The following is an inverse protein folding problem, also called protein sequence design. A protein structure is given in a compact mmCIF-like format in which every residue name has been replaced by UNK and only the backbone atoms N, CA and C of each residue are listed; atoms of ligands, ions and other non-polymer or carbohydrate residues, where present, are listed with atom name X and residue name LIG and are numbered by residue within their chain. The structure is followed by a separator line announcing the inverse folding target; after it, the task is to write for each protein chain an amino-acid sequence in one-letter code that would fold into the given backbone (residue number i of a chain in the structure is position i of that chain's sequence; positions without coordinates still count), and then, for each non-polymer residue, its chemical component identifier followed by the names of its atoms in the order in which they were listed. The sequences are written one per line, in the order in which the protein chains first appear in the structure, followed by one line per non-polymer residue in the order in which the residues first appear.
data_IF_326695136712
#
_entry.id   IF_326695136712
#
_cell.length_a   1.000
_cell.length_b   1.000
_cell.length_c   1.000
_cell.angle_alpha   90.00
_cell.angle_beta   90.00
_cell.angle_gamma   90.00
#
_symmetry.space_group_name_H-M   'P 1'
#
loop_
_entity.id
_entity.type
_entity.pdbx_description
1 polymer ?
#
# COMPACT_ATOMS: atom_id res chain seq x y z
N UNK A 1 25.96 -47.39 -21.59
CA UNK A 1 26.98 -46.46 -20.63
C UNK A 1 26.59 -44.91 -20.13
N UNK A 2 26.31 -45.47 -18.88
CA UNK A 2 25.71 -44.17 -18.12
C UNK A 2 26.96 -43.51 -17.87
N UNK A 3 26.96 -42.26 -17.51
CA UNK A 3 25.91 -41.34 -16.91
C UNK A 3 26.57 -40.33 -16.45
N UNK A 4 27.09 -39.34 -16.46
CA UNK A 4 27.36 -38.23 -16.17
C UNK A 4 26.12 -37.14 -15.84
N UNK A 5 25.98 -37.11 -14.84
CA UNK A 5 24.49 -36.21 -14.33
C UNK A 5 24.94 -35.03 -13.28
N UNK A 6 24.22 -33.87 -13.49
CA UNK A 6 24.43 -32.54 -12.76
C UNK A 6 24.17 -32.62 -11.44
N UNK A 7 24.61 -33.76 -10.37
CA UNK A 7 24.37 -34.28 -9.06
C UNK A 7 25.55 -34.35 -9.02
N UNK A 8 26.78 -35.01 -9.79
CA UNK A 8 28.34 -35.11 -9.16
C UNK A 8 29.24 -33.93 -9.29
N UNK A 9 28.71 -32.66 -9.37
CA UNK A 9 29.56 -31.75 -9.49
C UNK A 9 29.46 -30.95 -7.89
N UNK A 10 28.68 -31.12 -7.31
CA UNK A 10 28.58 -30.40 -6.08
C UNK A 10 28.93 -31.11 -4.84
N UNK A 11 29.98 -32.12 -4.59
CA UNK A 11 30.72 -32.83 -3.45
C UNK A 11 31.93 -32.81 -3.56
N UNK A 12 32.74 -32.12 -4.61
CA UNK A 12 34.35 -31.63 -4.42
C UNK A 12 34.76 -30.49 -4.40
N UNK A 13 34.97 -30.36 -3.03
CA UNK A 13 35.61 -28.62 -2.26
C UNK A 13 35.67 -28.91 -0.56
N UNK A 14 36.13 -30.41 -0.36
CA UNK A 14 36.58 -30.66 1.09
C UNK A 14 38.14 -30.20 1.03
N UNK A 15 38.63 -28.75 1.73
CA UNK A 15 39.92 -28.76 2.71
C UNK A 15 41.19 -28.56 0.99
N UNK A 16 41.69 -27.18 1.52
CA UNK A 16 43.11 -26.97 1.29
C UNK A 16 43.13 -26.14 2.11
N UNK A 17 43.55 -25.43 3.87
CA UNK A 17 43.75 -24.62 4.54
C UNK A 17 44.87 -23.87 4.67
N UNK A 18 45.02 -22.71 4.23
CA UNK A 18 46.11 -21.40 4.62
C UNK A 18 45.88 -20.26 5.58
N UNK A 19 46.22 -20.94 6.74
CA UNK A 19 45.86 -19.50 7.88
C UNK A 19 46.71 -18.12 8.09
N UNK A 20 46.11 -17.20 7.48
CA UNK A 20 47.17 -16.31 7.55
C UNK A 20 45.95 -15.19 8.70
N UNK A 21 46.73 -14.43 9.28
CA UNK A 21 46.19 -14.00 10.40
C UNK A 21 45.11 -12.73 9.86
N UNK A 22 43.89 -12.69 9.64
CA UNK A 22 43.11 -11.98 9.71
C UNK A 22 43.03 -11.25 11.04
N UNK A 23 43.90 -9.85 11.10
CA UNK A 23 43.65 -8.67 11.34
C UNK A 23 42.44 -8.42 12.09
N UNK A 24 41.09 -8.91 12.97
CA UNK A 24 39.92 -8.35 13.58
C UNK A 24 39.81 -7.09 13.16
N UNK A 25 39.05 -6.54 11.81
CA UNK A 25 38.49 -5.74 11.37
C UNK A 25 36.72 -5.67 11.59
N UNK A 26 36.77 -4.67 13.10
CA UNK A 26 35.62 -4.67 14.05
C UNK A 26 34.65 -4.42 12.89
N UNK A 27 33.62 -5.68 12.92
CA UNK A 27 32.56 -6.00 12.27
C UNK A 27 31.32 -4.09 12.33
N UNK A 28 31.11 -3.54 11.36
CA UNK A 28 30.70 -2.31 12.01
C UNK A 28 29.35 -2.58 12.55
N UNK A 29 29.14 -1.93 13.58
CA UNK A 29 28.21 -2.08 14.81
C UNK A 29 26.83 -1.88 14.04
N UNK A 30 25.72 -2.96 13.99
CA UNK A 30 24.81 -2.84 13.60
C UNK A 30 23.63 -2.19 14.69
N UNK A 31 23.12 -1.23 14.36
CA UNK A 31 22.68 0.05 15.24
C UNK A 31 21.77 -1.05 15.98
N UNK A 32 21.74 -0.98 17.48
CA UNK A 32 21.03 -1.43 18.18
C UNK A 32 19.66 -1.50 18.06
N UNK A 33 18.80 -2.77 18.30
CA UNK A 33 17.41 -2.82 17.65
C UNK A 33 16.20 -1.96 18.14
N UNK A 34 16.87 -1.62 19.25
CA UNK A 34 15.87 -0.33 20.56
C UNK A 34 16.31 1.04 19.85
N UNK A 35 17.56 1.58 19.02
CA UNK A 35 17.36 3.11 18.47
C UNK A 35 16.31 2.82 17.19
N UNK A 36 15.96 1.53 16.24
CA UNK A 36 15.28 1.46 15.38
C UNK A 36 13.77 1.79 16.17
N UNK A 37 13.19 1.22 17.21
CA UNK A 37 12.02 1.49 17.87
C UNK A 37 11.34 2.99 18.08
N UNK A 38 12.35 3.93 18.23
CA UNK A 38 12.16 5.27 18.55
C UNK A 38 11.70 6.26 17.09
N UNK A 39 12.13 5.28 16.19
CA UNK A 39 11.53 6.27 14.87
C UNK A 39 10.44 5.79 14.23
N UNK A 40 10.06 4.43 14.59
CA UNK A 40 8.63 4.35 13.67
C UNK A 40 7.33 4.99 14.53
N UNK A 41 6.42 4.89 13.78
CA UNK A 41 5.37 5.64 13.68
C UNK A 41 4.37 4.69 14.19
N UNK A 42 4.21 5.12 15.88
CA UNK A 42 3.61 4.07 16.79
C UNK A 42 2.22 4.37 16.36
N UNK A 43 1.44 3.33 15.87
CA UNK A 43 0.13 3.57 15.43
C UNK A 43 -0.45 2.89 16.63
N UNK A 44 -1.58 3.89 17.09
CA UNK A 44 -2.09 3.95 18.30
C UNK A 44 -3.07 2.29 18.48
N UNK A 45 -3.52 1.42 19.28
CA UNK A 45 -4.28 0.59 19.41
C UNK A 45 -5.15 0.19 18.35
N UNK A 46 -5.83 -0.09 17.42
CA UNK A 46 -7.17 -0.20 17.19
C UNK A 46 -7.71 -1.23 18.07
N UNK A 47 -9.25 -0.66 18.15
CA UNK A 47 -10.56 -1.26 18.55
C UNK A 47 -11.38 -1.53 17.72
N UNK A 48 -12.84 -2.50 17.97
CA UNK A 48 -13.93 -2.58 17.35
C UNK A 48 -14.85 -1.21 16.88
N UNK A 49 -14.38 -0.29 18.04
CA UNK A 49 -15.13 1.07 17.43
C UNK A 49 -14.18 1.93 16.17
N UNK A 50 -14.91 2.81 15.29
CA UNK A 50 -14.27 3.56 14.96
C UNK A 50 -14.07 4.71 15.17
N UNK A 51 -12.22 4.85 15.71
CA UNK A 51 -11.75 5.75 15.97
C UNK A 51 -11.12 7.01 15.26
N UNK A 52 -10.95 8.40 15.63
CA UNK A 52 -10.43 9.27 14.97
C UNK A 52 -9.24 8.46 15.07
N UNK A 53 -7.95 9.50 13.97
CA UNK A 53 -6.40 8.35 14.14
C UNK A 53 -6.31 10.27 13.55
N UNK A 54 -5.45 10.81 14.00
CA UNK A 54 -3.95 11.60 13.55
C UNK A 54 -2.67 11.43 13.74
N UNK A 55 -2.31 12.09 12.52
CA UNK A 55 -1.19 11.05 11.71
C UNK A 55 0.24 12.25 12.78
N UNK A 56 0.85 11.96 12.71
CA UNK A 56 1.82 12.29 13.89
C UNK A 56 3.02 11.60 13.39
N UNK A 57 4.16 11.73 12.57
CA UNK A 57 5.48 11.47 12.40
C UNK A 57 6.49 11.97 13.39
N UNK A 58 7.22 11.45 14.42
CA UNK A 58 8.29 11.89 15.11
C UNK A 58 9.02 12.80 14.21
N UNK A 59 9.61 13.99 14.91
CA UNK A 59 10.72 14.24 14.18
C UNK A 59 11.97 13.42 13.96
N UNK A 60 11.89 13.03 15.01
CA UNK A 60 13.35 11.85 15.08
C UNK A 60 13.60 11.18 13.65
N UNK A 61 12.46 10.71 13.36
CA UNK A 61 12.23 10.00 12.22
C UNK A 61 12.55 10.48 10.87
N UNK A 62 11.98 11.94 11.12
CA UNK A 62 12.32 12.80 9.56
C UNK A 62 14.00 13.60 9.71
N UNK A 63 14.57 13.63 10.94
CA UNK A 63 16.38 14.00 11.16
C UNK A 63 16.66 12.14 10.54
N UNK A 64 15.97 11.40 11.10
CA UNK A 64 17.15 10.14 10.42
C UNK A 64 17.03 9.85 9.02
N UNK A 65 15.62 10.59 8.28
CA UNK A 65 15.58 10.00 6.99
C UNK A 65 16.37 11.16 6.18
N UNK A 66 16.64 12.07 6.71
CA UNK A 66 17.47 13.43 6.26
C UNK A 66 18.76 13.21 5.63
N UNK A 67 19.43 12.41 7.25
CA UNK A 67 20.85 11.48 7.46
C UNK A 67 21.07 10.75 6.30
N UNK A 68 20.03 10.01 6.48
CA UNK A 68 20.13 8.35 5.82
C UNK A 68 20.46 8.72 4.08
N UNK A 69 19.36 9.69 3.44
CA UNK A 69 19.71 10.47 2.35
C UNK A 69 20.54 11.33 1.90
N UNK A 70 21.14 11.98 2.87
CA UNK A 70 23.13 12.51 3.06
C UNK A 70 23.84 11.78 3.02
N UNK A 71 23.85 10.72 3.54
CA UNK A 71 24.76 9.83 3.37
C UNK A 71 24.51 8.34 1.98
N UNK A 72 23.77 8.76 1.71
CA UNK A 72 23.76 7.49 0.10
C UNK A 72 24.89 7.41 -0.40
N UNK A 73 25.28 5.93 -0.41
CA UNK A 73 26.32 5.55 -1.18
C UNK A 73 25.67 5.00 -2.53
N UNK A 74 26.28 5.59 -3.87
CA UNK A 74 25.47 5.89 -5.24
C UNK A 74 26.20 4.43 -6.00
N UNK A 75 25.20 3.72 -6.30
CA UNK A 75 25.77 2.88 -7.69
C UNK A 75 26.82 3.47 -8.68
N UNK A 76 27.45 3.35 -9.90
CA UNK A 76 27.62 3.64 -10.81
C UNK A 76 26.75 3.84 -11.78
N UNK A 77 27.17 4.82 -12.93
CA UNK A 77 25.88 4.99 -13.69
C UNK A 77 25.74 3.83 -14.72
N UNK A 78 24.60 3.86 -15.44
CA UNK A 78 23.80 3.26 -16.39
C UNK A 78 24.40 3.11 -17.63
N UNK A 79 24.80 1.98 -18.36
CA UNK A 79 25.54 1.81 -19.78
C UNK A 79 24.58 2.47 -20.36
N UNK A 80 23.12 2.68 -20.49
CA UNK A 80 22.60 2.89 -21.46
C UNK A 80 21.88 4.92 -20.90
N UNK A 81 21.65 5.20 -23.04
CA UNK A 81 21.29 6.65 -22.19
C UNK A 81 19.50 6.56 -22.19
N UNK A 82 19.06 6.05 -21.77
CA UNK A 82 17.48 5.38 -21.35
C UNK A 82 17.10 4.57 -20.33
N UNK A 83 15.82 4.71 -20.21
CA UNK A 83 15.45 4.01 -18.91
C UNK A 83 15.45 2.03 -19.12
N UNK A 84 15.76 1.82 -20.52
CA UNK A 84 15.69 -0.14 -20.75
C UNK A 84 16.36 -0.34 -19.26
N UNK A 85 17.22 0.37 -18.04
CA UNK A 85 17.67 -0.92 -17.03
C UNK A 85 17.31 -0.30 -15.74
N UNK A 86 16.53 0.23 -15.99
CA UNK A 86 15.90 1.13 -14.42
C UNK A 86 15.87 2.22 -14.80
N UNK A 87 15.96 3.08 -13.17
CA UNK A 87 15.54 4.62 -12.71
C UNK A 87 17.00 5.26 -13.18
N UNK A 88 17.22 6.28 -13.51
CA UNK A 88 18.68 6.79 -14.60
C UNK A 88 18.93 7.48 -12.96
N UNK A 89 20.46 6.99 -12.92
CA UNK A 89 21.41 7.84 -11.71
C UNK A 89 21.42 9.63 -11.81
N UNK A 90 21.34 9.99 -12.79
CA UNK A 90 21.32 11.37 -12.53
C UNK A 90 19.89 11.70 -12.47
N UNK A 91 18.64 11.06 -12.33
CA UNK A 91 16.92 11.60 -12.41
C UNK A 91 16.77 10.78 -10.81
N UNK A 92 17.72 10.35 -10.16
CA UNK A 92 17.28 10.03 -8.58
C UNK A 92 18.26 10.92 -7.89
N UNK A 93 19.03 11.02 -8.30
CA UNK A 93 20.26 11.84 -7.85
C UNK A 93 19.20 13.44 -7.39
N UNK A 94 18.31 13.77 -8.44
CA UNK A 94 18.06 14.95 -8.07
C UNK A 94 16.57 14.87 -7.92
N UNK A 95 16.08 13.86 -7.41
CA UNK A 95 15.08 13.74 -6.74
C UNK A 95 15.16 13.62 -5.18
N UNK A 96 16.35 12.51 -5.19
CA UNK A 96 16.75 12.78 -3.81
C UNK A 96 17.16 13.65 -3.05
N UNK A 97 17.90 14.70 -4.00
CA UNK A 97 18.20 15.73 -3.71
C UNK A 97 17.35 17.08 -3.26
N UNK A 98 16.37 17.20 -4.29
CA UNK A 98 14.55 17.67 -3.71
C UNK A 98 14.17 17.14 -2.57
N UNK A 99 14.35 15.53 -2.69
CA UNK A 99 13.89 15.32 -1.10
C UNK A 99 14.32 15.66 -0.34
N UNK A 100 15.90 15.73 0.15
CA UNK A 100 16.78 16.03 1.11
C UNK A 100 16.32 17.66 0.96
N UNK A 101 16.12 18.95 0.56
CA UNK A 101 16.51 20.09 0.42
C UNK A 101 15.25 21.05 0.47
N UNK A 102 14.07 20.53 -0.45
CA UNK A 102 12.84 20.87 -1.28
C UNK A 102 11.93 20.29 -0.30
N UNK A 103 11.51 19.52 -0.47
CA UNK A 103 10.31 18.53 0.42
C UNK A 103 10.08 18.82 1.63
N UNK A 104 8.79 19.55 1.61
CA UNK A 104 8.18 19.27 3.12
C UNK A 104 7.25 18.53 3.58
N UNK A 105 7.77 17.27 4.15
CA UNK A 105 7.01 15.94 4.89
C UNK A 105 5.60 16.84 5.70
N UNK A 106 6.03 17.85 6.25
CA UNK A 106 4.66 18.74 7.30
C UNK A 106 4.02 18.68 6.85
N UNK A 107 3.96 19.68 5.17
CA UNK A 107 2.56 19.84 4.10
C UNK A 107 1.50 18.45 4.01
N UNK A 108 2.39 17.65 3.58
CA UNK A 108 1.72 16.23 3.49
C UNK A 108 0.60 15.74 4.37
N UNK A 109 1.29 15.37 5.59
CA UNK A 109 1.37 15.13 7.40
C UNK A 109 -0.21 15.93 7.31
N UNK A 110 -0.15 17.54 7.23
CA UNK A 110 -1.08 18.72 7.54
C UNK A 110 -2.43 18.09 6.51
N UNK A 111 -2.06 17.75 5.04
CA UNK A 111 -3.01 17.40 4.29
C UNK A 111 -3.67 16.46 4.41
N UNK A 112 -3.40 15.26 4.87
CA UNK A 112 -3.81 13.89 5.31
C UNK A 112 -4.60 14.17 6.20
N UNK A 113 -4.19 14.62 7.53
CA UNK A 113 -4.92 15.31 9.01
C UNK A 113 -5.84 16.03 8.63
N UNK A 114 -5.99 17.05 7.10
CA UNK A 114 -7.31 17.69 6.84
C UNK A 114 -8.32 17.17 6.70
N UNK A 115 -8.00 15.78 6.40
CA UNK A 115 -9.21 15.00 6.16
C UNK A 115 -9.36 14.09 7.47
N UNK A 116 -10.92 13.52 7.45
CA UNK A 116 -11.15 12.62 8.48
C UNK A 116 -10.55 11.50 8.48
N UNK A 117 -9.58 11.27 8.94
CA UNK A 117 -8.67 9.50 9.23
C UNK A 117 -8.86 9.26 10.37
N UNK A 118 -9.51 7.37 10.80
CA UNK A 118 -10.00 6.97 11.13
C UNK A 118 -8.85 5.50 11.13
N UNK A 119 -9.28 4.85 12.42
CA UNK A 119 -8.78 3.51 12.52
C UNK A 119 -9.98 2.85 13.29
N UNK A 120 -9.74 1.40 12.75
CA UNK A 120 -10.91 0.21 13.42
C UNK A 120 -10.01 -1.26 13.31
N UNK A 121 -10.06 -2.07 13.84
CA UNK A 121 -9.80 -3.22 14.33
C UNK A 121 -11.21 -4.13 13.27
N UNK A 122 -10.40 -4.81 12.17
CA UNK A 122 -11.19 -5.66 11.09
C UNK A 122 -10.45 -6.79 10.93
N UNK A 123 -11.35 -7.87 11.35
CA UNK A 123 -10.42 -9.12 11.46
C UNK A 123 -9.28 -9.69 11.67
N UNK A 124 -9.09 -9.11 13.65
CA UNK A 124 -8.04 -8.69 14.45
C UNK A 124 -6.80 -7.82 13.59
N UNK A 125 -6.97 -6.67 12.18
CA UNK A 125 -6.08 -6.07 12.49
C UNK A 125 -6.70 -4.46 11.85
N UNK A 126 -5.51 -3.68 13.06
CA UNK A 126 -6.26 -2.30 12.68
C UNK A 126 -5.91 -1.63 11.44
N UNK A 127 -7.08 -1.42 11.00
CA UNK A 127 -6.86 -0.37 9.15
C UNK A 127 -7.06 0.65 9.90
N UNK A 128 -6.82 1.60 9.23
CA UNK A 128 -7.05 2.82 8.60
C UNK A 128 -7.27 3.22 7.64
N UNK A 129 -7.88 4.12 7.77
CA UNK A 129 -8.84 4.60 6.71
C UNK A 129 -9.18 6.60 6.37
N UNK A 130 -8.99 7.06 5.42
CA UNK A 130 -9.85 8.25 5.19
C UNK A 130 -11.41 8.31 4.99
N UNK A 131 -12.65 8.68 5.95
CA UNK A 131 -13.53 9.11 5.66
C UNK A 131 -14.24 10.63 5.84
N UNK A 132 -14.54 10.59 4.59
CA UNK A 132 -14.90 12.46 3.94
C UNK A 132 -16.69 12.37 3.57
N UNK A 133 -17.11 12.86 4.51
CA UNK A 133 -19.04 12.52 4.41
C UNK A 133 -19.10 14.12 3.51
N UNK A 134 -19.32 13.58 2.26
CA UNK A 134 -20.29 14.87 1.68
C UNK A 134 -21.60 15.74 2.30
N UNK A 135 -21.21 16.93 2.43
CA UNK A 135 -22.30 18.15 2.63
C UNK A 135 -24.24 17.57 1.84
N UNK A 136 -24.03 17.17 0.68
CA UNK A 136 -25.08 16.57 -0.23
C UNK A 136 -26.03 15.08 1.13
N UNK A 137 -26.85 15.27 0.99
CA UNK A 137 -27.83 14.30 1.71
C UNK A 137 -28.09 12.99 0.84
N UNK A 138 -28.43 13.09 -0.63
CA UNK A 138 -28.28 11.99 -1.16
C UNK A 138 -26.94 11.23 -2.07
N UNK A 139 -25.85 11.92 -1.21
CA UNK A 139 -24.98 11.42 -1.83
C UNK A 139 -24.09 10.05 -1.73
N UNK A 140 -24.06 9.29 -2.48
CA UNK A 140 -23.72 7.60 -2.53
C UNK A 140 -22.42 7.16 -1.90
N UNK A 141 -22.22 6.37 -1.08
CA UNK A 141 -21.02 6.20 -0.39
C UNK A 141 -19.98 5.56 -1.55
N UNK A 142 -18.94 5.57 -1.50
CA UNK A 142 -17.88 5.46 -2.47
C UNK A 142 -16.94 4.76 -1.74
N UNK A 143 -16.33 3.53 -1.73
CA UNK A 143 -15.30 2.81 -1.72
C UNK A 143 -14.01 3.16 -2.22
N UNK A 144 -13.29 3.21 -2.15
CA UNK A 144 -11.49 3.99 -2.99
C UNK A 144 -10.32 2.98 -2.54
N UNK A 145 -9.74 1.66 -3.00
CA UNK A 145 -8.99 1.31 -3.00
C UNK A 145 -7.67 1.28 -3.68
N UNK A 146 -6.66 1.67 -2.92
CA UNK A 146 -5.47 1.87 -4.02
C UNK A 146 -4.87 0.09 -4.21
N UNK A 147 -3.23 0.48 -5.04
CA UNK A 147 -2.60 -0.72 -5.13
C UNK A 147 -0.97 -0.77 -4.43
N UNK A 148 -0.50 -1.41 -5.32
CA UNK A 148 1.13 -1.65 -4.98
C UNK A 148 1.74 -1.23 -6.23
N UNK A 149 2.31 0.27 -6.18
CA UNK A 149 3.04 0.54 -4.96
C UNK A 149 2.75 1.55 -4.03
N UNK A 150 0.88 1.68 -4.19
CA UNK A 150 0.54 2.98 -4.43
C UNK A 150 0.22 3.18 -2.88
N UNK A 151 -0.74 3.99 -2.30
CA UNK A 151 -1.67 4.37 -1.23
C UNK A 151 -2.61 5.48 -1.18
N UNK A 152 -2.97 5.72 -0.09
CA UNK A 152 -4.10 6.65 -0.19
C UNK A 152 -4.06 7.91 -0.28
N UNK A 153 -2.66 8.30 -0.40
CA UNK A 153 -2.24 9.71 -1.51
C UNK A 153 -2.62 9.70 -2.62
N UNK A 154 -2.77 9.01 -3.01
CA UNK A 154 -3.25 9.11 -5.04
C UNK A 154 -5.06 9.75 -5.02
N UNK A 155 -5.32 9.58 -4.22
CA UNK A 155 -6.98 10.00 -4.14
C UNK A 155 -6.80 11.32 -3.57
N UNK A 156 -6.17 12.10 -2.96
CA UNK A 156 -6.43 13.60 -2.44
C UNK A 156 -7.01 14.40 -3.26
N UNK A 157 -6.73 14.26 -4.66
CA UNK A 157 -7.08 15.23 -5.63
C UNK A 157 -8.40 15.46 -5.67
N UNK A 158 -8.80 14.05 -5.56
CA UNK A 158 -10.36 13.73 -6.18
C UNK A 158 -11.23 13.88 -4.68
N UNK A 159 -10.79 13.53 -3.66
CA UNK A 159 -12.20 13.83 -2.75
C UNK A 159 -13.17 14.86 -2.67
N UNK A 160 -12.25 16.14 -2.92
CA UNK A 160 -12.88 17.33 -3.25
C UNK A 160 -14.11 16.99 -4.05
N UNK A 161 -13.72 16.68 -5.53
CA UNK A 161 -14.85 16.90 -6.24
C UNK A 161 -15.59 16.08 -6.05
N UNK A 162 -15.58 14.90 -5.71
CA UNK A 162 -16.66 13.39 -5.51
C UNK A 162 -17.24 14.03 -4.32
N UNK A 163 -16.94 15.02 -3.18
CA UNK A 163 -17.72 14.98 -1.83
C UNK A 163 -18.54 16.70 -1.98
N UNK A 164 -18.23 17.23 -2.77
CA UNK A 164 -18.45 18.96 -2.95
C UNK A 164 -18.68 18.83 -4.75
N UNK A 165 -19.26 18.41 -5.37
CA UNK A 165 -18.95 18.50 -6.63
C UNK A 165 -19.79 19.96 -6.73
N UNK A 166 -20.47 20.75 -6.38
CA UNK A 166 -20.83 21.66 -6.96
C UNK A 166 -19.68 22.67 -6.83
N UNK A 167 -18.97 22.73 -5.74
CA UNK A 167 -17.60 23.53 -5.77
C UNK A 167 -16.75 23.33 -6.65
N UNK A 168 -16.90 22.86 -7.06
CA UNK A 168 -15.94 21.91 -8.79
C UNK A 168 -16.35 22.14 -9.95
N UNK A 169 -18.06 22.66 -10.14
CA UNK A 169 -18.83 22.77 -11.14
C UNK A 169 -19.65 21.36 -11.54
N UNK A 170 -19.82 20.58 -11.11
CA UNK A 170 -20.62 19.45 -11.19
C UNK A 170 -21.28 19.76 -10.12
N UNK A 171 -22.60 19.16 -10.56
CA UNK A 171 -24.10 19.03 -9.98
C UNK A 171 -24.26 17.94 -8.30
N UNK A 172 -25.32 18.41 -7.81
CA UNK A 172 -25.49 17.71 -6.89
C UNK A 172 -25.53 16.07 -6.61
N UNK A 173 -26.09 15.64 -7.69
CA UNK A 173 -26.33 14.46 -7.60
C UNK A 173 -25.66 13.67 -7.57
N UNK A 174 -24.54 14.45 -8.33
CA UNK A 174 -23.07 13.35 -8.80
C UNK A 174 -22.23 13.69 -7.23
N UNK A 175 -22.50 13.47 -6.24
CA UNK A 175 -21.79 13.47 -4.92
C UNK A 175 -21.76 12.23 -4.60
N UNK A 176 -20.84 12.19 -3.34
CA UNK A 176 -20.02 11.02 -3.23
C UNK A 176 -19.89 11.35 -1.27
N UNK A 177 -20.17 10.45 -0.54
CA UNK A 177 -19.56 9.87 0.59
C UNK A 177 -18.50 9.17 0.19
N UNK A 178 -16.80 9.37 0.47
CA UNK A 178 -15.65 8.95 0.22
C UNK A 178 -15.19 8.41 1.24
N UNK A 179 -15.00 6.47 1.18
CA UNK A 179 -14.14 6.29 2.02
C UNK A 179 -12.42 5.45 1.35
N UNK A 180 -11.63 5.85 1.67
CA UNK A 180 -10.63 5.77 1.31
C UNK A 180 -9.63 5.04 2.50
N UNK A 181 -9.63 3.52 2.62
CA UNK A 181 -8.70 2.77 3.61
C UNK A 181 -7.54 1.76 3.01
N UNK A 182 -6.24 2.35 3.94
CA UNK A 182 -5.32 1.67 3.43
C UNK A 182 -5.41 0.42 3.40
N UNK A 183 -4.73 -0.70 2.07
CA UNK A 183 -4.86 -1.98 2.29
C UNK A 183 -4.17 -2.71 3.63
N UNK A 184 -4.58 -3.87 4.05
CA UNK A 184 -3.86 -4.59 4.88
C UNK A 184 -2.34 -5.05 5.02
N UNK A 185 -1.10 -4.12 6.31
CA UNK A 185 0.50 -4.15 5.32
C UNK A 185 0.85 -2.72 5.25
N UNK A 186 -0.12 -2.01 4.19
CA UNK A 186 0.33 -0.74 4.02
C UNK A 186 0.18 0.59 4.56
N UNK A 187 0.82 1.38 4.92
CA UNK A 187 0.92 3.25 4.89
C UNK A 187 0.44 2.68 6.46
N UNK A 188 -0.47 3.53 7.44
CA UNK A 188 -1.15 3.33 8.61
C UNK A 188 -2.24 2.04 8.90
N UNK A 189 -2.20 1.41 8.15
CA UNK A 189 -2.42 -0.11 8.51
C UNK A 189 -1.68 -0.80 9.39
N UNK A 190 -2.23 -1.43 10.19
CA UNK A 190 -1.24 -2.86 10.81
C UNK A 190 -0.72 -3.46 10.08
N UNK A 191 0.64 -3.73 10.15
CA UNK A 191 1.58 -5.20 9.72
C UNK A 191 0.65 -6.92 10.50
N UNK A 192 0.59 -7.56 9.04
CA UNK A 192 -0.14 -8.37 9.47
C UNK A 192 0.86 -9.74 10.39
N UNK A 193 0.79 -9.83 11.53
CA UNK A 193 1.55 -10.88 12.21
C UNK A 193 1.48 -12.02 11.93
N UNK A 194 0.45 -12.98 11.20
CA UNK A 194 0.27 -14.19 9.98
C UNK A 194 -0.16 -13.97 8.97
N UNK A 195 0.34 -15.37 8.43
CA UNK A 195 0.03 -15.54 7.20
C UNK A 195 -1.85 -15.14 7.01
N UNK A 196 -2.31 -15.32 5.63
CA UNK A 196 -3.23 -15.51 5.92
C UNK A 196 -4.21 -14.07 4.99
N UNK A 197 -3.83 -12.71 5.40
CA UNK A 197 -4.20 -11.85 4.51
C UNK A 197 -4.10 -11.78 3.03
N UNK A 198 -5.32 -11.94 2.36
CA UNK A 198 -5.18 -12.82 0.35
C UNK A 198 -6.38 -11.59 0.47
N UNK A 199 -6.57 -11.59 -0.77
CA UNK A 199 -7.47 -10.74 -1.79
C UNK A 199 -9.24 -10.83 -1.76
N UNK A 200 -9.39 -11.98 -0.94
CA UNK A 200 -10.36 -12.35 -0.36
C UNK A 200 -10.80 -12.37 0.90
N UNK A 201 -10.38 -12.52 1.90
CA UNK A 201 -10.00 -11.36 3.04
C UNK A 201 -10.01 -9.97 3.48
N UNK A 202 -9.47 -9.95 2.55
CA UNK A 202 -9.46 -7.93 2.60
C UNK A 202 -10.80 -7.59 1.68
N UNK A 203 -11.55 -8.29 1.24
CA UNK A 203 -12.61 -7.69 0.93
C UNK A 203 -14.04 -8.48 1.23
N UNK A 204 -13.73 -8.96 2.89
CA UNK A 204 -14.84 -9.41 3.62
C UNK A 204 -14.18 -8.11 4.61
N UNK A 205 -12.76 -7.40 4.81
CA UNK A 205 -12.74 -6.69 5.93
C UNK A 205 -13.51 -5.48 5.18
N UNK A 206 -13.16 -4.96 3.67
CA UNK A 206 -13.78 -3.66 3.69
C UNK A 206 -15.46 -3.77 3.62
N UNK A 207 -16.53 -4.86 3.24
CA UNK A 207 -17.79 -5.24 3.60
C UNK A 207 -18.03 -4.76 5.28
N UNK A 208 -17.21 -5.84 6.10
CA UNK A 208 -17.27 -5.36 7.16
C UNK A 208 -17.03 -3.61 7.81
N UNK A 209 -16.14 -3.04 6.67
CA UNK A 209 -16.08 -1.83 7.09
C UNK A 209 -17.31 -0.86 6.82
N UNK A 210 -17.63 -1.02 5.64
CA UNK A 210 -18.79 -0.17 5.03
C UNK A 210 -19.89 -0.31 6.06
N UNK A 211 -20.16 -1.77 6.37
CA UNK A 211 -21.58 -2.03 7.26
C UNK A 211 -21.12 -1.40 8.40
N UNK A 212 -19.88 -1.31 9.21
CA UNK A 212 -19.31 -0.66 10.14
C UNK A 212 -19.67 0.68 10.46
N UNK A 213 -19.57 1.62 8.88
CA UNK A 213 -19.98 2.65 8.51
C UNK A 213 -21.30 2.82 8.93
N UNK A 214 -21.95 1.92 8.96
CA UNK A 214 -23.85 2.22 8.67
C UNK A 214 -24.05 2.08 7.41
N UNK A 215 -23.29 2.19 5.86
CA UNK A 215 -23.49 2.12 4.83
C UNK A 215 -24.19 0.57 3.73
N UNK A 216 -25.95 0.64 3.91
CA UNK A 216 -27.01 0.03 3.48
C UNK A 216 -26.39 -0.29 1.70
N UNK A 217 -26.07 0.95 1.07
CA UNK A 217 -26.17 0.71 -0.18
C UNK A 217 -24.46 1.50 -0.30
N UNK A 218 -23.75 1.00 -1.34
CA UNK A 218 -22.53 1.50 -1.53
C UNK A 218 -21.70 1.39 -2.72
N UNK A 219 -20.97 2.02 -3.68
CA UNK A 219 -20.26 1.51 -4.83
C UNK A 219 -18.86 1.34 -4.36
N UNK A 220 -17.86 0.44 -5.08
CA UNK A 220 -16.53 0.35 -4.88
C UNK A 220 -16.02 0.44 -6.10
N UNK A 221 -14.57 0.75 -6.18
CA UNK A 221 -13.36 1.35 -6.94
C UNK A 221 -12.28 0.93 -6.47
N UNK A 222 -11.04 0.48 -7.56
CA UNK A 222 -10.04 0.33 -7.03
C UNK A 222 -9.47 -0.25 -8.47
N UNK A 223 -8.02 0.00 -8.92
CA UNK A 223 -7.47 -0.16 -9.40
C UNK A 223 -6.10 -1.17 -9.03
N UNK A 224 -5.23 -1.59 -9.84
CA UNK A 224 -4.04 -2.70 -9.31
C UNK A 224 -4.40 -3.29 -8.34
N UNK A 225 -4.39 -3.78 -7.56
CA UNK A 225 -4.32 -4.58 -6.25
C UNK A 225 -5.91 -4.18 -5.67
N UNK A 226 -6.13 -2.63 -5.69
CA UNK A 226 -7.80 -2.22 -5.08
C UNK A 226 -8.43 -2.60 -5.78
N UNK A 227 -8.06 -3.04 -7.86
CA UNK A 227 -9.37 -3.53 -8.54
C UNK A 227 -9.56 -5.25 -8.37
N UNK A 228 -8.25 -5.74 -8.25
CA UNK A 228 -8.33 -7.19 -7.47
C UNK A 228 -9.57 -7.96 -6.31
N UNK A 229 -9.07 -6.90 -5.44
CA UNK A 229 -10.22 -6.59 -3.86
C UNK A 229 -11.60 -6.31 -4.41
N UNK A 230 -11.68 -5.18 -5.21
CA UNK A 230 -12.97 -4.45 -5.96
C UNK A 230 -13.73 -5.86 -6.72
N UNK A 231 -12.91 -6.48 -7.36
CA UNK A 231 -13.32 -7.62 -8.23
C UNK A 231 -13.99 -8.87 -7.27
N UNK A 232 -13.24 -9.08 -6.24
CA UNK A 232 -13.45 -9.88 -5.32
C UNK A 232 -14.82 -9.38 -4.42
N UNK A 233 -14.83 -8.24 -4.42
CA UNK A 233 -16.29 -7.45 -3.60
C UNK A 233 -16.99 -7.94 -4.25
N UNK A 234 -17.36 -7.72 -6.01
CA UNK A 234 -18.52 -7.99 -6.49
C UNK A 234 -18.51 -9.58 -6.71
N UNK A 235 -18.09 -10.50 -6.44
CA UNK A 235 -17.99 -11.92 -6.13
C UNK A 235 -18.30 -12.33 -5.30
N UNK A 236 -17.89 -11.98 -4.28
CA UNK A 236 -18.97 -12.69 -2.84
C UNK A 236 -20.17 -11.75 -2.64
N UNK A 237 -20.10 -10.65 -3.70
CA UNK A 237 -21.69 -9.90 -3.30
C UNK A 237 -22.54 -9.89 -1.96
N UNK A 238 -21.75 -8.49 -0.99
CA UNK A 238 -22.19 -8.52 0.43
C UNK A 238 -22.97 -7.30 0.01
N UNK A 239 -23.48 -7.59 1.20
CA UNK A 239 -25.04 -6.38 1.14
C UNK A 239 -24.90 -5.38 0.90
N UNK A 240 -25.54 -4.84 0.07
CA UNK A 240 -25.49 -3.03 -0.67
C UNK A 240 -24.22 -2.69 -0.88
N UNK A 241 -23.57 -4.00 -1.59
CA UNK A 241 -22.60 -3.43 -2.49
C UNK A 241 -23.73 -2.68 -4.22
N UNK A 242 -23.87 -1.44 -4.31
CA UNK A 242 -24.70 -1.79 -5.41
C UNK A 242 -23.92 -1.79 -7.17
N UNK A 243 -22.97 -1.62 -6.98
CA UNK A 243 -22.35 -1.27 -8.39
C UNK A 243 -20.25 -1.74 -7.80
N UNK A 244 -19.42 -1.93 -8.65
CA UNK A 244 -18.24 -1.69 -9.16
C UNK A 244 -17.47 -0.92 -10.43
N UNK A 245 -16.85 -0.19 -10.05
CA UNK A 245 -15.87 0.41 -11.20
C UNK A 245 -14.11 -0.40 -10.69
N UNK A 246 -13.88 -0.38 -12.26
CA UNK A 246 -12.05 -0.67 -12.36
C UNK A 246 -11.82 0.46 -12.93
N UNK A 247 -10.82 0.94 -12.95
CA UNK A 247 -9.65 1.68 -13.99
C UNK A 247 -8.58 0.51 -14.15
N UNK A 248 -8.38 -0.33 -13.74
CA UNK A 248 -7.49 -1.32 -14.17
C UNK A 248 -7.87 -2.48 -14.03
N UNK A 249 -8.31 -4.13 -15.11
CA UNK A 249 -8.62 -5.00 -14.64
C UNK A 249 -8.24 -5.45 -15.82
N UNK A 250 -7.34 -7.07 -15.18
CA UNK A 250 -7.17 -8.36 -16.26
C UNK A 250 -8.37 -9.28 -15.92
N UNK A 251 -8.27 -10.09 -17.31
CA UNK A 251 -8.85 -10.95 -17.20
C UNK A 251 -7.65 -12.18 -17.21
N UNK A 252 -7.59 -13.43 -16.31
CA UNK A 252 -6.81 -14.16 -17.01
C UNK A 252 -7.58 -15.60 -17.28
N UNK A 253 -7.35 -15.59 -18.54
CA UNK A 253 -8.03 -17.10 -19.50
C UNK A 253 -8.00 -18.02 -17.79
N UNK A 254 -8.73 -18.56 -17.49
CA UNK A 254 -8.42 -19.72 -16.79
C UNK A 254 -7.59 -20.52 -17.73
N UNK A 255 -7.24 -21.33 -17.15
CA UNK A 255 -6.15 -22.72 -17.66
C UNK A 255 -7.21 -23.49 -18.83
N UNK A 256 -6.72 -24.12 -19.90
CA UNK A 256 -7.99 -24.54 -20.70
C UNK A 256 -8.08 -25.43 -19.98
N UNK A 257 -9.49 -25.10 -19.47
CA UNK A 257 -10.30 -26.17 -19.21
C UNK A 257 -10.98 -27.33 -20.14
N UNK A 258 -11.64 -28.06 -19.62
CA UNK A 258 -12.79 -28.42 -20.78
C UNK A 258 -13.33 -27.88 -21.05
N UNK A 259 -14.01 -28.22 -22.37
CA UNK A 259 -14.69 -27.03 -23.35
C UNK A 259 -15.71 -26.71 -22.63
N UNK A 260 -16.22 -25.82 -22.67
CA UNK A 260 -17.33 -24.90 -21.85
C UNK A 260 -18.64 -25.65 -22.20
N UNK A 261 -19.55 -26.34 -21.29
CA UNK A 261 -20.85 -26.38 -20.75
C UNK A 261 -22.04 -25.90 -21.74
N UNK A 262 -22.61 -26.67 -21.94
CA UNK A 262 -24.09 -26.55 -22.94
C UNK A 262 -24.57 -24.81 -22.05
N UNK A 263 -24.44 -24.66 -21.00
CA UNK A 263 -24.67 -23.90 -20.12
C UNK A 263 -23.79 -22.65 -19.59
N UNK A 264 -22.82 -22.57 -20.19
CA UNK A 264 -21.41 -21.53 -20.44
C UNK A 264 -21.27 -20.94 -22.02
N UNK A 265 -22.24 -21.84 -22.61
CA UNK A 265 -22.74 -21.06 -23.60
C UNK A 265 -23.87 -19.63 -23.95
#
# INVERSE_FOLDING_TARGET
MSGLTRRGLLRASAGVGVVAPFASLAAPAFADPTELTDLDIALPPATDAVTPFRLNVPEAALIDLRRRLAATRWPERETVTDASQGAQLDRVRKLVHHWLTKYDWRRLEARLNSFGQFRTKLDGLGIHFLHVRSKHQNAIPLLLTHGWPGSVVEFLNVIGPLTDPVAFGGQTEDAFHVVVPSLPGYGFSDKPSSPGWNVTRTANAWAELMRRLGYRRFIAQGGDWGGVVTAELAKIKPAGLAGIHLNFFSTFTPPIGDPPTKEEL
#
